data_IF_545884004942
#
_entry.id   IF_545884004942
#
_cell.length_a   1.000
_cell.length_b   1.000
_cell.length_c   1.000
_cell.angle_alpha   90.00
_cell.angle_beta   90.00
_cell.angle_gamma   90.00
#
_symmetry.space_group_name_H-M   'P 1'
#
loop_
_entity.id
_entity.type
_entity.pdbx_description
1 polymer ?
#
# COMPACT_ATOMS: atom_id res chain seq x y z
N UNK A 1 -16.05 -5.04 9.12
CA UNK A 1 -15.13 -4.65 7.97
C UNK A 1 -14.73 -3.34 8.13
N UNK A 2 -13.67 -2.99 8.49
CA UNK A 2 -12.86 -1.29 9.19
C UNK A 2 -12.78 -0.85 7.38
N UNK A 3 -13.17 0.70 7.76
CA UNK A 3 -12.59 1.27 6.32
C UNK A 3 -11.51 2.65 7.05
N UNK A 4 -10.49 2.78 6.10
CA UNK A 4 -9.49 3.95 7.09
C UNK A 4 -9.37 4.92 5.18
N UNK A 5 -9.68 6.13 5.71
CA UNK A 5 -9.38 7.07 4.55
C UNK A 5 -8.34 8.59 5.07
N UNK A 6 -7.34 8.43 4.38
CA UNK A 6 -6.64 9.39 4.31
C UNK A 6 -6.44 10.72 2.99
N UNK A 7 -6.17 11.93 3.03
CA UNK A 7 -5.92 12.31 1.95
C UNK A 7 -4.48 13.52 2.36
N UNK A 8 -3.84 13.38 1.15
CA UNK A 8 -3.06 14.28 1.41
C UNK A 8 -2.96 15.55 0.31
N UNK A 9 -2.20 16.06 0.63
CA UNK A 9 -1.96 17.62 -0.61
C UNK A 9 -0.26 17.30 -0.80
N UNK A 10 0.16 16.99 -1.82
CA UNK A 10 1.64 17.25 -2.95
C UNK A 10 2.39 18.23 -3.72
N UNK A 11 2.90 19.17 -3.53
CA UNK A 11 2.91 20.11 -4.57
C UNK A 11 3.49 19.92 -5.53
N UNK A 12 3.35 18.91 -6.59
CA UNK A 12 4.08 18.63 -7.54
C UNK A 12 3.19 18.36 -8.53
N UNK A 13 3.26 18.25 -9.78
CA UNK A 13 2.46 17.77 -10.54
C UNK A 13 2.01 16.20 -10.70
N UNK A 14 0.98 15.94 -11.62
CA UNK A 14 -0.06 14.56 -11.59
C UNK A 14 1.51 13.65 -12.02
N UNK A 15 2.09 13.97 -13.27
CA UNK A 15 2.72 12.92 -13.73
C UNK A 15 4.05 12.53 -12.64
N UNK A 16 4.51 13.63 -12.19
CA UNK A 16 5.28 13.06 -11.22
C UNK A 16 5.57 12.51 -10.05
N UNK A 17 4.04 13.18 -9.19
CA UNK A 17 3.34 12.65 -8.28
C UNK A 17 3.02 10.65 -8.77
N UNK A 18 2.29 10.51 -9.56
CA UNK A 18 2.56 9.20 -10.24
C UNK A 18 2.87 8.40 -10.21
N UNK A 19 4.70 9.07 -11.21
CA UNK A 19 5.40 7.96 -11.40
C UNK A 19 5.87 7.91 -10.07
N UNK A 20 6.33 8.27 -9.47
CA UNK A 20 6.32 7.85 -8.21
C UNK A 20 5.84 7.07 -7.10
N UNK A 21 4.65 7.04 -6.48
CA UNK A 21 3.45 6.45 -5.87
C UNK A 21 3.89 5.32 -6.39
N UNK A 22 2.99 5.41 -7.55
CA UNK A 22 3.01 3.91 -8.46
C UNK A 22 3.95 2.96 -8.76
N UNK A 23 5.45 3.20 -8.64
CA UNK A 23 6.16 2.53 -8.92
C UNK A 23 6.91 1.63 -7.80
N UNK A 24 6.51 0.20 -8.14
CA UNK A 24 7.11 -0.72 -6.93
C UNK A 24 8.10 -0.41 -6.46
N UNK A 25 9.51 -0.01 -7.17
CA UNK A 25 10.68 0.54 -6.58
C UNK A 25 10.66 1.08 -5.23
N UNK A 26 10.08 2.20 -5.36
CA UNK A 26 9.64 3.01 -4.71
C UNK A 26 8.71 2.89 -3.05
N UNK A 27 8.59 1.28 -2.82
CA UNK A 27 7.52 1.00 -1.74
C UNK A 27 8.20 0.72 -0.44
N UNK A 28 9.46 0.90 -0.76
CA UNK A 28 10.68 0.65 0.82
C UNK A 28 10.84 2.48 1.39
N UNK A 29 10.66 3.05 0.54
CA UNK A 29 10.94 4.86 0.71
C UNK A 29 9.95 5.23 1.41
N UNK A 30 8.40 4.52 0.90
CA UNK A 30 6.97 4.99 1.34
C UNK A 30 6.23 3.96 1.93
N UNK A 31 7.32 3.03 2.89
CA UNK A 31 6.51 2.41 3.63
C UNK A 31 7.61 2.91 5.25
N UNK A 32 6.62 2.68 6.72
CA UNK A 32 7.03 3.47 7.65
C UNK A 32 8.58 2.49 7.79
N UNK A 33 10.07 3.09 8.43
CA UNK A 33 11.03 2.69 8.71
C UNK A 33 10.58 1.77 9.71
N UNK A 34 10.20 1.74 10.69
CA UNK A 34 9.22 0.62 11.63
C UNK A 34 8.73 -0.58 11.49
N UNK A 35 8.44 -0.48 10.50
CA UNK A 35 7.76 -1.96 9.90
C UNK A 35 8.89 -3.10 9.50
N UNK A 36 10.19 -2.43 9.22
CA UNK A 36 11.38 -3.67 8.73
C UNK A 36 10.91 -4.15 7.51
N UNK A 37 10.48 -3.38 6.42
CA UNK A 37 9.93 -3.23 5.06
C UNK A 37 11.35 -4.11 4.42
N UNK A 38 11.41 -5.12 3.71
CA UNK A 38 11.91 -6.35 3.13
C UNK A 38 11.35 -6.22 1.78
N UNK A 39 11.78 -6.07 -0.19
CA UNK A 39 11.04 -6.86 -0.71
C UNK A 39 11.79 -8.12 -0.75
N UNK A 40 11.41 -9.01 -1.42
CA UNK A 40 11.70 -10.65 -1.33
C UNK A 40 11.72 -10.85 -3.07
N UNK A 41 10.75 -10.35 -3.79
CA UNK A 41 10.67 -10.35 -5.12
C UNK A 41 11.05 -9.36 -6.03
N UNK A 42 11.34 -9.78 -7.40
CA UNK A 42 11.84 -8.95 -8.07
C UNK A 42 10.52 -7.60 -8.68
N UNK A 43 10.64 -6.47 -8.94
CA UNK A 43 9.81 -5.49 -9.20
C UNK A 43 10.08 -4.59 -9.73
N UNK A 44 9.71 -4.33 -11.19
CA UNK A 44 9.53 -3.67 -12.37
C UNK A 44 9.80 -2.71 -11.55
N UNK A 45 9.88 -1.44 -12.69
CA UNK A 45 10.21 -0.03 -12.44
C UNK A 45 8.46 0.45 -12.48
N UNK A 46 7.65 -0.26 -13.25
CA UNK A 46 6.20 0.19 -13.46
C UNK A 46 5.49 -1.20 -13.11
N UNK A 47 4.65 -0.84 -12.22
CA UNK A 47 3.53 -1.67 -12.27
C UNK A 47 2.35 -1.85 -13.53
N UNK A 48 1.82 -2.97 -12.75
CA UNK A 48 0.35 -3.23 -14.02
C UNK A 48 -0.55 -4.29 -13.52
N UNK A 49 -1.73 -4.43 -13.68
CA UNK A 49 -2.26 -5.46 -13.27
C UNK A 49 -2.22 -6.57 -13.42
N UNK A 50 -2.49 -7.40 -11.79
CA UNK A 50 -1.67 -8.85 -12.24
C UNK A 50 -0.26 -9.05 -11.32
N UNK A 51 0.43 -7.92 -11.03
CA UNK A 51 1.68 -8.02 -10.59
C UNK A 51 1.55 -8.63 -9.41
N UNK A 52 2.25 -9.55 -8.79
CA UNK A 52 2.59 -9.54 -7.25
C UNK A 52 3.93 -9.31 -6.61
N UNK A 53 3.83 -8.91 -5.31
CA UNK A 53 4.79 -8.47 -4.94
C UNK A 53 5.16 -9.23 -3.67
N UNK A 54 6.23 -9.52 -3.09
CA UNK A 54 6.54 -10.14 -2.02
C UNK A 54 7.55 -9.67 -1.24
N UNK A 55 6.90 -9.54 -0.03
CA UNK A 55 7.83 -8.59 0.94
C UNK A 55 7.83 -9.30 2.08
N UNK A 56 8.37 -8.62 3.63
CA UNK A 56 8.66 -9.34 4.84
C UNK A 56 8.53 -7.88 5.17
N UNK A 57 7.54 -7.90 6.13
CA UNK A 57 7.22 -6.74 7.44
C UNK A 57 7.14 -7.40 8.64
N UNK A 58 7.57 -6.39 9.82
CA UNK A 58 7.81 -6.89 10.95
C UNK A 58 7.18 -5.70 11.93
N UNK A 59 5.68 -5.89 11.64
CA UNK A 59 4.63 -5.23 12.72
C UNK A 59 4.79 -5.40 14.23
N UNK A 60 5.39 -6.33 14.54
CA UNK A 60 5.28 -6.46 16.15
C UNK A 60 6.23 -7.08 16.63
N UNK A 61 6.96 -6.37 17.43
CA UNK A 61 7.88 -7.10 18.96
C UNK A 61 9.17 -7.38 17.94
N UNK A 62 9.85 -7.20 16.32
CA UNK A 62 10.70 -7.52 15.73
C UNK A 62 10.16 -8.68 14.72
N UNK A 63 8.73 -9.73 14.77
CA UNK A 63 8.53 -10.58 13.90
C UNK A 63 8.12 -10.41 13.25
N UNK A 64 9.22 -11.51 12.15
CA UNK A 64 8.95 -11.45 10.82
C UNK A 64 7.59 -11.82 10.16
N UNK A 65 6.66 -11.37 8.99
CA UNK A 65 5.51 -11.48 8.59
C UNK A 65 5.43 -11.37 6.96
N UNK A 66 5.32 -12.40 6.40
CA UNK A 66 5.26 -12.56 4.81
C UNK A 66 3.72 -11.81 4.42
N UNK A 67 4.30 -10.77 3.28
CA UNK A 67 3.15 -10.21 3.08
C UNK A 67 3.32 -10.04 1.55
N UNK A 68 1.95 -10.91 0.38
CA UNK A 68 2.20 -10.57 -0.77
C UNK A 68 1.02 -10.04 -1.15
N UNK A 69 1.55 -8.85 -2.39
CA UNK A 69 0.41 -8.11 -2.51
C UNK A 69 0.21 -8.33 -4.00
N UNK A 70 -0.99 -8.21 -4.14
CA UNK A 70 -1.26 -8.39 -5.91
C UNK A 70 -1.73 -6.88 -6.40
N UNK A 71 -1.41 -6.36 -7.51
CA UNK A 71 -2.14 -5.15 -8.07
C UNK A 71 -3.25 -5.21 -9.09
N UNK A 72 -3.96 -5.00 -7.66
CA UNK A 72 -5.74 -5.70 -8.90
C UNK A 72 -5.93 -5.28 -10.04
N UNK A 73 -6.04 -3.29 -10.13
CA UNK A 73 -6.67 -2.32 -11.08
C UNK A 73 -5.14 -1.58 -10.87
N UNK A 74 -5.21 -0.91 -12.31
CA UNK A 74 -4.53 0.25 -12.38
C UNK A 74 -5.17 1.18 -13.92
N UNK A 75 -5.31 2.50 -12.86
CA UNK A 75 -5.67 3.27 -14.10
C UNK A 75 -4.56 4.46 -14.36
N UNK A 76 -4.20 4.73 -15.38
CA UNK A 76 -3.07 5.21 -15.04
C UNK A 76 -3.51 7.34 -15.27
N UNK A 77 -2.43 7.42 -14.10
CA UNK A 77 -2.65 8.70 -14.11
C UNK A 77 -4.14 9.21 -13.05
N UNK A 78 -4.84 8.12 -12.37
CA UNK A 78 -6.11 8.06 -11.89
C UNK A 78 -6.14 7.37 -10.20
N UNK A 79 -5.53 6.07 -10.28
CA UNK A 79 -5.93 5.38 -9.38
C UNK A 79 -5.24 4.05 -9.66
N UNK A 80 -4.42 3.31 -8.55
CA UNK A 80 -4.26 2.19 -8.43
C UNK A 80 -4.89 1.28 -7.00
N UNK A 81 -5.26 0.15 -7.27
CA UNK A 81 -5.66 -0.73 -5.83
C UNK A 81 -4.72 -1.85 -6.07
N UNK A 82 -4.45 -2.22 -4.63
CA UNK A 82 -4.13 -3.36 -4.03
C UNK A 82 -4.84 -3.75 -3.06
N UNK A 83 -4.10 -5.55 -3.41
CA UNK A 83 -4.97 -6.64 -2.48
C UNK A 83 -3.73 -7.37 -1.79
N UNK A 84 -3.87 -7.47 -0.67
CA UNK A 84 -3.52 -8.87 0.21
C UNK A 84 -3.77 -9.88 -0.18
N UNK A 85 -2.69 -10.54 -0.90
CA UNK A 85 -2.76 -12.25 -1.29
C UNK A 85 -2.51 -12.97 0.49
N UNK A 86 -1.19 -12.55 0.55
CA UNK A 86 -0.47 -13.38 1.58
C UNK A 86 -0.46 -12.64 2.44
N UNK A 87 -0.54 -12.49 4.51
CA UNK A 87 -0.42 -11.63 4.99
C UNK A 87 -1.30 -11.58 6.56
N UNK A 88 -1.25 -10.82 7.58
CA UNK A 88 -2.08 -10.71 8.85
C UNK A 88 -3.11 -10.52 8.66
N UNK A 89 -3.51 -9.72 7.60
CA UNK A 89 -4.97 -9.61 7.71
C UNK A 89 -5.75 -10.01 7.39
N UNK A 90 -7.10 -10.41 7.36
CA UNK A 90 -8.20 -11.48 6.53
C UNK A 90 -8.46 -10.87 5.24
N UNK A 91 -8.73 -9.81 5.02
CA UNK A 91 -8.85 -8.93 3.67
C UNK A 91 -8.15 -7.48 4.15
N UNK A 92 -7.55 -6.92 2.98
CA UNK A 92 -6.73 -5.45 2.80
C UNK A 92 -6.68 -5.34 1.34
N UNK A 93 -7.81 -4.52 1.29
CA UNK A 93 -7.79 -4.01 -0.08
C UNK A 93 -7.94 -2.25 -0.09
N UNK A 94 -6.38 -2.07 -0.56
CA UNK A 94 -5.90 -0.27 -0.75
C UNK A 94 -6.09 0.05 -2.33
N UNK A 95 -6.74 1.36 -2.17
CA UNK A 95 -7.15 2.32 -3.01
C UNK A 95 -6.31 3.17 -3.03
N UNK A 96 -5.61 3.74 -4.32
CA UNK A 96 -4.83 4.94 -4.08
C UNK A 96 -5.39 5.86 -5.28
N UNK A 97 -5.90 6.90 -4.79
CA UNK A 97 -6.75 7.83 -5.89
C UNK A 97 -5.39 9.03 -5.66
N UNK A 98 -5.43 9.66 -7.59
CA UNK A 98 -4.74 10.87 -7.54
C UNK A 98 -5.49 11.79 -8.08
N UNK A 99 -5.54 12.82 -7.49
CA UNK A 99 -6.54 14.12 -8.40
C UNK A 99 -5.96 15.48 -8.41
N UNK A 100 -5.43 16.20 -9.40
CA UNK A 100 -5.06 17.48 -9.88
C UNK A 100 -5.59 18.56 -9.20
N UNK A 101 -5.36 19.48 -8.24
CA UNK A 101 -6.19 19.65 -7.45
C UNK A 101 -5.05 21.54 -7.52
N UNK A 102 -5.95 22.56 -7.39
CA UNK A 102 -4.71 24.38 -7.23
C UNK A 102 -3.67 23.87 -6.63
N UNK A 103 -2.23 24.39 -7.50
CA UNK A 103 -0.81 24.26 -6.97
C UNK A 103 -0.62 22.69 -6.73
N UNK A 104 -1.39 21.63 -6.57
CA UNK A 104 -0.60 20.56 -7.03
C UNK A 104 -1.44 19.29 -6.72
N UNK A 105 -1.09 18.08 -6.05
CA UNK A 105 -2.14 17.04 -5.90
C UNK A 105 -3.21 16.55 -4.89
N UNK A 106 -4.33 16.04 -5.19
CA UNK A 106 -4.55 15.64 -3.66
C UNK A 106 -4.33 14.14 -3.85
N UNK A 107 -4.03 13.41 -2.86
CA UNK A 107 -3.38 11.91 -3.14
C UNK A 107 -4.82 11.37 -1.68
N UNK A 108 -5.33 10.48 -2.16
CA UNK A 108 -6.44 9.87 -1.18
C UNK A 108 -6.48 8.27 -1.24
N UNK A 109 -5.45 7.77 -0.13
CA UNK A 109 -5.50 6.51 0.28
C UNK A 109 -7.42 5.93 1.14
N UNK A 110 -7.66 4.63 0.41
CA UNK A 110 -9.03 4.15 0.99
C UNK A 110 -8.34 2.39 1.26
N UNK A 111 -8.31 2.25 2.37
CA UNK A 111 -8.04 0.93 3.10
C UNK A 111 -9.28 0.25 3.80
N UNK A 112 -9.98 -0.96 3.13
CA UNK A 112 -10.73 -1.05 3.67
C UNK A 112 -10.15 -3.09 4.11
N UNK A 113 -10.55 -3.39 5.33
CA UNK A 113 -9.80 -4.09 6.15
C UNK A 113 -10.43 -4.79 6.79
N UNK A 114 -10.44 -5.93 6.88
CA UNK A 114 -11.09 -6.96 7.95
C UNK A 114 -10.00 -7.97 8.89
N UNK A 115 -9.79 -7.63 10.10
CA UNK A 115 -8.76 -8.27 11.48
C UNK A 115 -8.74 -9.80 11.26
N UNK A 116 -8.27 -10.51 11.34
CA UNK A 116 -8.19 -11.91 12.17
C UNK A 116 -8.73 -12.31 13.51
N UNK A 117 -9.40 -13.51 13.30
CA UNK A 117 -10.09 -13.43 14.83
C UNK A 117 -9.42 -13.61 16.06
N UNK A 118 -9.36 -12.98 17.32
CA UNK A 118 -9.00 -13.25 18.27
C UNK A 118 -7.69 -12.20 18.56
N UNK A 119 -6.96 -12.75 20.00
CA UNK A 119 -5.67 -11.68 19.93
C UNK A 119 -4.88 -10.94 18.92
N UNK A 120 -4.71 -11.89 17.74
CA UNK A 120 -4.21 -11.08 16.61
C UNK A 120 -4.74 -10.34 15.65
N UNK A 121 -6.30 -10.14 16.07
CA UNK A 121 -6.71 -8.99 15.11
C UNK A 121 -6.13 -7.73 16.59
N UNK A 122 -6.13 -7.26 17.59
CA UNK A 122 -5.47 -6.62 18.15
C UNK A 122 -4.35 -5.86 17.91
N UNK A 123 -3.60 -6.95 17.54
CA UNK A 123 -1.90 -6.99 16.97
C UNK A 123 -1.83 -6.23 15.33
N UNK A 124 -2.99 -6.66 14.41
CA UNK A 124 -2.97 -6.41 13.05
C UNK A 124 -3.42 -5.06 13.24
N UNK A 125 -4.43 -4.48 14.17
CA UNK A 125 -5.01 -2.93 13.91
C UNK A 125 -3.91 -2.18 14.22
N UNK A 126 -3.02 -2.39 14.92
CA UNK A 126 -1.68 -1.69 15.48
C UNK A 126 -0.55 -1.49 14.19
N UNK A 127 -0.96 -1.78 12.91
CA UNK A 127 -0.39 -1.36 12.09
C UNK A 127 -0.13 0.08 11.42
N UNK A 128 -1.43 0.60 11.73
CA UNK A 128 -1.86 1.49 11.25
C UNK A 128 -1.62 2.75 12.13
#
# INVERSE_FOLDING_TARGET
MYQLKRTQFIPTDLQTCWDYFSSPLNLKEITPPSMGFIVKSEVPQKMYEGLMIAYTVKPLAGIPMNWVTEIKTVRDLEFFVDEQRVGPYKIWHHEHHFKEVEGGIEMTDIVSYELPLGILGKFAHALF
#
